data_IF_468857550137
#
_entry.id   IF_468857550137
#
_cell.length_a   1.000
_cell.length_b   1.000
_cell.length_c   1.000
_cell.angle_alpha   90.00
_cell.angle_beta   90.00
_cell.angle_gamma   90.00
#
_symmetry.space_group_name_H-M   'P 1'
#
loop_
_entity.id
_entity.type
_entity.pdbx_description
1 polymer ?
#
# COMPACT_ATOMS: atom_id res chain seq x y z
N UNK A 1 -14.68 22.18 -19.10
CA UNK A 1 -13.63 20.74 -19.91
C UNK A 1 -12.90 20.10 -18.64
N UNK A 2 -13.48 18.79 -18.63
CA UNK A 2 -12.85 17.94 -17.96
C UNK A 2 -11.55 17.47 -18.22
N UNK A 3 -10.61 17.27 -18.39
CA UNK A 3 -9.11 16.92 -18.85
C UNK A 3 -8.77 16.52 -17.83
N UNK A 4 -9.03 15.68 -16.91
CA UNK A 4 -7.87 15.40 -15.66
C UNK A 4 -8.10 13.27 -16.15
N UNK A 5 -8.26 12.91 -17.02
CA UNK A 5 -7.71 11.47 -17.37
C UNK A 5 -6.02 11.57 -17.08
N UNK A 6 -5.22 11.51 -16.23
CA UNK A 6 -3.82 11.86 -15.91
C UNK A 6 -3.31 10.38 -16.49
N UNK A 7 -1.81 10.32 -16.84
CA UNK A 7 -1.40 9.29 -17.01
C UNK A 7 -1.06 8.20 -15.90
N UNK A 8 -2.20 7.25 -16.65
CA UNK A 8 -2.53 5.47 -16.10
C UNK A 8 -1.15 5.09 -15.86
N UNK A 9 -0.89 4.91 -14.45
CA UNK A 9 0.22 4.07 -14.20
C UNK A 9 -0.70 1.96 -14.38
N UNK A 10 -0.77 1.48 -15.39
CA UNK A 10 -1.27 0.46 -15.41
C UNK A 10 -0.40 -0.63 -14.05
N UNK A 11 0.65 -0.69 -13.35
CA UNK A 11 1.05 -1.42 -12.41
C UNK A 11 0.00 -0.87 -11.25
N UNK A 12 0.52 0.35 -10.75
CA UNK A 12 -0.02 1.31 -9.46
C UNK A 12 -1.74 1.43 -9.50
N UNK A 13 -2.10 1.70 -10.41
CA UNK A 13 -3.48 1.74 -10.50
C UNK A 13 -4.88 0.80 -10.98
N UNK A 14 -3.89 -0.53 -11.31
CA UNK A 14 -4.78 -0.91 -11.15
C UNK A 14 -5.04 -1.94 -10.28
N UNK A 15 -3.76 -1.98 -9.29
CA UNK A 15 -3.79 -2.54 -8.00
C UNK A 15 -4.52 -1.68 -6.70
N UNK A 16 -4.53 -0.48 -6.96
CA UNK A 16 -5.45 0.63 -6.25
C UNK A 16 -6.92 0.12 -6.68
N UNK A 17 -7.14 0.19 -8.07
CA UNK A 17 -8.54 -0.45 -8.05
C UNK A 17 -9.12 -1.83 -7.60
N UNK A 18 -8.20 -2.70 -7.61
CA UNK A 18 -8.30 -4.21 -6.76
C UNK A 18 -8.51 -4.16 -5.47
N UNK A 19 -7.77 -3.24 -4.86
CA UNK A 19 -8.10 -3.05 -3.18
C UNK A 19 -9.55 -2.65 -3.21
N UNK A 20 -9.98 -1.31 -3.95
CA UNK A 20 -11.24 -0.43 -4.24
C UNK A 20 -12.45 -2.14 -4.22
N UNK A 21 -12.07 -2.85 -5.09
CA UNK A 21 -13.21 -4.17 -5.25
C UNK A 21 -12.96 -4.78 -4.07
N UNK A 22 -11.86 -5.10 -3.25
CA UNK A 22 -11.81 -6.29 -2.25
C UNK A 22 -11.34 -7.28 -3.02
N UNK A 23 -10.65 -7.32 -3.76
CA UNK A 23 -9.93 -8.54 -4.28
C UNK A 23 -8.39 -8.09 -4.68
N UNK A 24 -7.76 -7.34 -3.51
CA UNK A 24 -6.24 -7.10 -3.33
C UNK A 24 -5.25 -8.28 -3.77
N UNK A 25 -4.29 -8.67 -4.88
CA UNK A 25 -3.50 -9.24 -5.15
C UNK A 25 -1.89 -9.12 -4.61
N UNK A 26 -1.18 -10.27 -4.53
CA UNK A 26 0.17 -10.13 -4.91
C UNK A 26 0.93 -11.48 -6.04
N UNK A 27 1.93 -11.16 -6.43
CA UNK A 27 2.26 -12.41 -7.22
C UNK A 27 3.25 -13.27 -6.43
N UNK A 28 2.95 -14.69 -6.69
CA UNK A 28 4.04 -15.72 -5.92
C UNK A 28 4.31 -16.22 -7.15
N UNK A 29 6.20 -16.84 -7.04
CA UNK A 29 6.78 -17.31 -7.58
C UNK A 29 6.87 -18.82 -7.26
N UNK A 30 7.31 -19.57 -8.01
CA UNK A 30 6.89 -21.59 -8.09
C UNK A 30 7.61 -21.97 -6.45
N UNK A 31 8.83 -20.96 -6.08
CA UNK A 31 9.42 -20.97 -4.98
C UNK A 31 8.42 -20.73 -3.81
N UNK A 32 7.43 -19.75 -3.62
CA UNK A 32 6.75 -19.43 -2.88
C UNK A 32 6.65 -18.13 -2.56
N UNK A 33 7.96 -17.47 -3.17
CA UNK A 33 8.27 -15.61 -2.93
C UNK A 33 7.14 -15.02 -3.10
N UNK A 34 6.51 -13.95 -2.58
CA UNK A 34 5.33 -13.31 -2.93
C UNK A 34 5.78 -11.66 -3.16
N UNK A 35 5.81 -11.19 -3.88
CA UNK A 35 6.21 -10.00 -4.74
C UNK A 35 5.05 -8.88 -5.08
N UNK A 36 5.85 -7.82 -4.13
CA UNK A 36 4.91 -6.47 -4.70
C UNK A 36 5.76 -5.25 -4.38
N UNK A 37 5.88 -4.28 -6.11
CA UNK A 37 5.13 -4.36 -6.59
C UNK A 37 5.49 -5.80 -7.15
N UNK A 38 4.41 -5.43 -8.54
CA UNK A 38 4.15 -6.66 -9.71
C UNK A 38 5.48 -6.83 -10.15
N UNK A 39 6.39 -7.97 -10.65
CA UNK A 39 7.76 -8.37 -10.97
C UNK A 39 7.06 -9.67 -12.06
N UNK A 40 8.26 -9.72 -13.02
CA UNK A 40 7.96 -10.44 -14.32
C UNK A 40 8.64 -11.29 -14.13
N UNK A 41 9.85 -11.11 -13.11
CA UNK A 41 10.59 -12.70 -13.07
C UNK A 41 10.96 -12.19 -11.28
N UNK A 42 11.01 -14.10 -10.41
CA UNK A 42 11.67 -13.64 -9.29
C UNK A 42 12.83 -12.61 -8.86
N UNK A 43 12.70 -11.89 -8.63
CA UNK A 43 14.32 -11.14 -8.28
C UNK A 43 15.05 -12.10 -7.34
N UNK A 44 15.41 -12.73 -6.77
CA UNK A 44 15.91 -13.58 -5.73
C UNK A 44 16.43 -14.83 -6.18
N UNK A 45 15.30 -15.34 -6.75
CA UNK A 45 15.68 -16.74 -7.27
C UNK A 45 15.87 -16.76 -9.39
N UNK A 46 15.28 -15.56 -9.18
CA UNK A 46 15.16 -15.73 -11.61
C UNK A 46 14.28 -16.37 -12.35
N UNK A 47 13.49 -16.88 -11.33
CA UNK A 47 11.90 -18.04 -11.96
C UNK A 47 11.37 -16.83 -12.49
N UNK A 48 10.49 -17.46 -13.92
CA UNK A 48 9.07 -16.99 -14.28
C UNK A 48 8.06 -17.86 -13.80
N UNK A 49 6.72 -17.19 -14.40
CA UNK A 49 5.52 -18.10 -14.54
C UNK A 49 4.95 -17.57 -12.55
N UNK A 50 5.17 -15.96 -12.41
CA UNK A 50 4.65 -15.87 -11.13
C UNK A 50 3.27 -15.52 -11.25
N UNK A 51 2.49 -16.29 -10.46
CA UNK A 51 0.94 -16.33 -10.40
C UNK A 51 0.26 -15.15 -9.55
N UNK A 52 -1.06 -14.77 -9.24
CA UNK A 52 -1.30 -13.70 -8.89
C UNK A 52 -2.27 -14.91 -7.24
N UNK A 53 -2.20 -14.55 -6.70
CA UNK A 53 -2.39 -14.69 -5.56
C UNK A 53 -3.54 -14.15 -4.50
N UNK A 54 -4.01 -14.28 -3.86
CA UNK A 54 -4.91 -12.92 -3.02
C UNK A 54 -4.36 -12.16 -1.98
N UNK A 55 -4.21 -11.45 -1.37
CA UNK A 55 -3.95 -10.82 -0.40
C UNK A 55 -4.32 -11.19 0.87
N UNK A 56 -3.64 -11.41 2.09
CA UNK A 56 -4.04 -12.04 3.31
C UNK A 56 -5.12 -10.21 3.70
N UNK A 57 -6.20 -10.76 4.49
CA UNK A 57 -7.33 -9.34 4.89
C UNK A 57 -6.50 -8.58 5.77
N UNK A 58 -5.42 -8.91 6.69
CA UNK A 58 -5.19 -8.40 7.73
C UNK A 58 -3.26 -8.52 7.71
N UNK A 59 -2.56 -7.39 7.73
CA UNK A 59 -1.14 -6.92 8.02
C UNK A 59 -0.41 -6.99 9.31
N UNK A 60 0.59 -6.77 9.47
CA UNK A 60 1.13 -6.26 10.54
C UNK A 60 2.06 -4.99 10.40
N UNK A 61 2.20 -3.51 11.34
CA UNK A 61 2.84 -2.85 11.31
C UNK A 61 4.24 -2.83 11.58
N UNK A 62 5.25 -3.24 10.62
CA UNK A 62 6.81 -3.72 10.66
C UNK A 62 7.78 -2.62 11.81
N UNK A 63 7.56 -1.38 10.72
CA UNK A 63 7.81 0.19 11.21
C UNK A 63 7.27 0.92 10.49
N UNK A 64 7.37 2.56 11.16
CA UNK A 64 6.42 3.40 11.18
C UNK A 64 7.78 4.81 11.05
N UNK A 65 7.16 5.69 10.74
CA UNK A 65 7.32 7.08 10.81
C UNK A 65 6.16 8.51 10.91
N UNK A 66 6.21 9.28 11.84
CA UNK A 66 5.60 9.98 11.64
C UNK A 66 6.10 11.69 10.80
N UNK A 67 5.38 12.29 10.38
CA UNK A 67 6.03 12.87 8.70
C UNK A 67 5.54 14.47 9.50
N UNK A 68 5.81 14.93 10.49
CA UNK A 68 5.44 16.35 10.67
C UNK A 68 5.66 17.52 10.16
N UNK A 69 6.42 17.25 9.07
CA UNK A 69 6.59 18.56 8.14
C UNK A 69 6.36 18.02 6.46
N UNK A 70 6.19 18.03 5.87
CA UNK A 70 5.89 17.06 4.84
C UNK A 70 6.29 18.20 3.34
N UNK A 71 6.06 17.74 2.14
CA UNK A 71 6.32 18.58 0.83
C UNK A 71 4.90 18.99 0.47
N UNK A 72 5.18 20.33 -0.39
CA UNK A 72 3.38 21.10 -1.12
C UNK A 72 2.60 19.58 -1.13
N UNK A 73 2.73 18.76 -1.73
CA UNK A 73 1.76 17.97 -1.99
C UNK A 73 1.05 17.36 -0.81
N UNK A 74 1.47 17.36 0.30
CA UNK A 74 0.66 16.81 1.27
C UNK A 74 0.54 17.83 2.54
N UNK A 75 0.61 18.86 2.40
CA UNK A 75 1.00 19.97 3.50
C UNK A 75 -0.50 19.91 4.09
N UNK A 76 -1.37 19.79 3.77
CA UNK A 76 -3.12 19.72 4.39
C UNK A 76 -2.94 18.59 4.92
N UNK A 77 -2.53 16.56 4.93
CA UNK A 77 -2.29 16.01 5.70
C UNK A 77 -1.13 15.85 6.61
N UNK A 78 -0.96 17.02 6.91
CA UNK A 78 0.20 16.56 8.05
C UNK A 78 -0.40 17.36 9.21
N UNK A 79 0.04 16.25 10.88
CA UNK A 79 0.57 15.43 10.61
C UNK A 79 0.19 14.15 9.96
N UNK A 80 0.77 13.04 9.57
CA UNK A 80 0.55 11.66 9.18
C UNK A 80 1.55 10.79 9.31
N UNK A 81 0.89 9.31 9.44
CA UNK A 81 2.19 8.39 9.55
C UNK A 81 2.06 7.75 8.37
N UNK A 82 3.41 7.13 8.12
CA UNK A 82 3.95 6.16 6.91
C UNK A 82 4.16 5.08 7.60
N UNK A 83 3.93 3.90 7.13
CA UNK A 83 4.33 2.58 7.53
C UNK A 83 4.90 1.90 6.70
N UNK A 84 5.28 0.82 7.33
CA UNK A 84 5.83 -0.67 6.05
C UNK A 84 4.97 -1.62 7.01
N UNK A 85 4.05 -2.43 6.43
CA UNK A 85 3.16 -3.39 7.22
C UNK A 85 3.45 -4.24 6.26
N UNK A 86 3.55 -5.77 6.94
CA UNK A 86 3.76 -6.94 6.19
C UNK A 86 2.45 -7.87 6.37
N UNK A 87 2.29 -8.19 4.79
CA UNK A 87 0.44 -9.34 4.74
C UNK A 87 1.20 -10.57 3.84
N UNK A 88 1.31 -11.23 4.81
CA UNK A 88 2.04 -13.05 4.50
C UNK A 88 3.17 -12.65 3.69
N UNK A 89 3.16 -13.21 2.63
CA UNK A 89 4.78 -12.56 1.58
C UNK A 89 5.04 -11.79 1.90
N UNK A 90 4.27 -10.57 1.39
CA UNK A 90 4.90 -9.10 0.87
C UNK A 90 5.12 -7.76 2.34
N UNK A 91 5.55 -6.83 1.72
CA UNK A 91 5.72 -5.67 2.46
C UNK A 91 5.17 -4.44 1.12
N UNK A 92 4.74 -3.56 2.49
CA UNK A 92 3.65 -3.03 1.44
C UNK A 92 4.04 -0.86 2.31
N UNK A 93 4.13 -0.20 1.39
CA UNK A 93 4.17 0.88 2.16
C UNK A 93 2.98 1.57 1.87
N UNK A 94 2.27 2.36 3.46
CA UNK A 94 0.75 3.22 3.50
C UNK A 94 0.85 4.04 4.07
N UNK A 95 0.11 5.27 4.34
CA UNK A 95 -0.50 6.17 5.44
C UNK A 95 -1.30 5.04 6.57
N UNK A 96 -1.03 5.13 7.42
CA UNK A 96 -1.94 4.98 8.57
C UNK A 96 -2.96 6.18 9.13
N UNK A 97 -4.55 5.69 8.70
CA UNK A 97 -5.78 6.30 8.90
C UNK A 97 -6.42 5.80 10.00
N UNK A 98 -7.19 6.94 10.24
CA UNK A 98 -8.30 6.65 11.39
C UNK A 98 -8.04 6.25 12.65
N UNK A 99 -6.51 6.52 12.89
CA UNK A 99 -5.83 7.12 14.48
C UNK A 99 -5.27 8.11 14.86
N UNK A 100 -4.67 8.58 15.68
CA UNK A 100 -3.98 9.60 16.00
C UNK A 100 -2.41 9.14 15.56
N UNK A 101 -1.98 9.68 15.22
CA UNK A 101 -0.50 9.50 14.65
C UNK A 101 0.61 8.95 16.02
N UNK A 102 0.14 9.52 17.01
CA UNK A 102 0.82 9.30 18.69
C UNK A 102 0.45 7.68 19.02
N UNK A 103 -0.88 7.37 18.53
CA UNK A 103 -1.04 6.00 19.17
C UNK A 103 -0.89 4.83 18.29
N UNK A 104 -0.23 5.19 17.42
CA UNK A 104 -0.07 3.79 15.79
C UNK A 104 1.61 3.23 16.60
N UNK A 105 1.21 2.35 16.76
CA UNK A 105 2.41 1.50 17.12
C UNK A 105 2.94 0.11 16.37
N UNK A 106 4.01 -0.36 16.27
CA UNK A 106 5.30 -1.64 15.79
C UNK A 106 3.98 -2.86 16.24
N UNK A 107 3.67 -3.49 15.24
CA UNK A 107 2.94 -5.05 16.11
C UNK A 107 2.14 -4.57 16.03
N UNK A 108 0.94 -3.43 15.24
CA UNK A 108 -0.20 -3.20 15.27
C UNK A 108 -0.53 -3.79 14.19
N UNK A 109 -2.12 -4.38 13.96
CA UNK A 109 -2.72 -5.17 13.23
C UNK A 109 -3.38 -4.76 12.43
N UNK A 110 -3.50 -4.75 11.30
CA UNK A 110 -4.12 -3.35 10.29
C UNK A 110 -4.61 -4.21 8.48
N UNK A 111 -6.05 -3.56 8.36
CA UNK A 111 -6.34 -3.82 6.97
C UNK A 111 -6.00 -3.08 5.95
N UNK A 112 -5.39 -3.21 4.85
CA UNK A 112 -5.25 -2.21 3.66
C UNK A 112 -6.82 -1.44 3.13
N UNK A 113 -6.62 -0.24 2.98
CA UNK A 113 -7.35 0.60 1.84
C UNK A 113 -6.79 1.73 0.82
N UNK A 114 -7.31 1.82 0.48
CA UNK A 114 -7.52 3.05 -0.71
C UNK A 114 -7.95 4.27 -0.08
N UNK A 115 -6.96 5.58 0.09
CA UNK A 115 -8.04 6.57 0.81
C UNK A 115 -7.49 7.94 -0.54
N UNK A 116 -8.06 8.87 -0.82
CA UNK A 116 -7.43 10.25 -1.07
C UNK A 116 -6.67 11.33 -0.20
N UNK A 117 -5.30 11.96 -0.63
CA UNK A 117 -4.72 13.20 -0.24
C UNK A 117 -5.90 14.64 0.13
N UNK A 118 -5.74 15.36 1.48
CA UNK A 118 -6.19 16.07 1.56
C UNK A 118 -5.93 17.38 0.54
N UNK A 119 -4.41 17.17 0.03
CA UNK A 119 -3.79 18.43 -0.28
C UNK A 119 -4.38 18.21 -1.84
N UNK A 120 -4.00 17.03 -2.38
CA UNK A 120 -4.22 17.07 -3.89
C UNK A 120 -5.16 16.20 -4.44
N UNK A 121 -6.09 15.27 -3.43
CA UNK A 121 -7.24 14.71 -3.81
C UNK A 121 -6.52 13.34 -4.56
N UNK A 122 -5.48 13.03 -4.21
CA UNK A 122 -4.65 11.57 -5.22
C UNK A 122 -4.75 10.39 -4.32
N UNK A 123 -5.24 9.33 -5.02
CA UNK A 123 -5.53 8.05 -4.07
C UNK A 123 -4.33 7.51 -3.74
N UNK A 124 -4.34 7.06 -2.45
CA UNK A 124 -2.86 6.81 -1.71
C UNK A 124 -3.31 5.04 -1.05
N UNK A 125 -2.27 3.86 -1.17
CA UNK A 125 -2.71 3.10 -0.09
C UNK A 125 -2.63 3.53 1.62
N UNK A 126 -3.99 3.00 2.15
CA UNK A 126 -3.55 3.15 3.67
C UNK A 126 -3.92 1.94 4.41
N UNK A 127 -3.39 1.97 5.84
CA UNK A 127 -3.59 1.13 6.74
C UNK A 127 -4.41 1.38 7.70
N UNK A 128 -5.76 0.65 7.70
CA UNK A 128 -6.54 1.15 8.89
C UNK A 128 -6.36 0.29 10.11
N UNK A 129 -6.29 0.81 11.55
CA UNK A 129 -6.23 0.04 12.24
C UNK A 129 -6.99 -0.80 13.24
N UNK A 130 -6.64 -2.20 13.38
CA UNK A 130 -8.51 -3.60 13.72
C UNK A 130 -8.19 -3.37 15.19
#
# INVERSE_FOLDING_TARGET
MSDDDGVRDAGYDDFLDAIEDGDPFFLQSPSGNGWLPPQIRDPETGEGGLEEQPLPDTGEILTMTTVYVSGPTFVDDTPYVVAIAEFGPVRMTGQVRGVDPDDVGIGQAVEIGVDRTETTGERVIVFDPI
#
